data_IF_071043842765
#
_entry.id   IF_071043842765
#
_cell.length_a   1.000
_cell.length_b   1.000
_cell.length_c   1.000
_cell.angle_alpha   90.00
_cell.angle_beta   90.00
_cell.angle_gamma   90.00
#
_symmetry.space_group_name_H-M   'P 1'
#
loop_
_entity.id
_entity.type
_entity.pdbx_description
1 polymer ?
#
# COMPACT_ATOMS: atom_id res chain seq x y z
N UNK A 1 -4.71 0.15 -4.80
CA UNK A 1 -4.24 1.22 -5.57
C UNK A 1 -2.92 0.31 -6.02
N UNK A 2 -2.49 1.15 -6.85
CA UNK A 2 -1.00 0.79 -7.74
C UNK A 2 -0.42 1.78 -8.99
N UNK A 3 0.96 1.81 -9.51
CA UNK A 3 1.07 2.41 -10.97
C UNK A 3 0.57 1.66 -12.04
N UNK A 4 0.65 2.61 -12.86
CA UNK A 4 0.23 2.01 -14.29
C UNK A 4 1.30 0.94 -15.08
N UNK A 5 2.86 0.53 -14.14
CA UNK A 5 3.80 -0.38 -14.32
C UNK A 5 3.39 -1.64 -13.67
N UNK A 6 2.39 -1.69 -12.71
CA UNK A 6 2.04 -2.75 -12.11
C UNK A 6 0.86 -3.66 -12.11
N UNK A 7 1.45 -4.77 -11.95
CA UNK A 7 0.46 -6.11 -12.48
C UNK A 7 -0.53 -6.73 -11.21
N UNK A 8 -1.43 -6.64 -11.38
CA UNK A 8 -2.51 -7.43 -10.19
C UNK A 8 -2.64 -8.82 -10.76
N UNK A 9 -2.15 -9.76 -9.94
CA UNK A 9 -3.09 -11.33 -9.39
C UNK A 9 -4.71 -11.16 -9.23
N UNK A 10 -5.44 -10.63 -9.52
CA UNK A 10 -6.94 -10.27 -8.76
C UNK A 10 -7.40 -11.52 -8.38
N UNK A 11 -6.86 -12.68 -8.55
CA UNK A 11 -8.05 -14.34 -8.34
C UNK A 11 -7.22 -14.00 -6.82
N UNK A 12 -6.00 -13.89 -6.54
CA UNK A 12 -4.93 -14.23 -5.09
C UNK A 12 -5.74 -13.06 -4.58
N UNK A 13 -5.95 -12.12 -5.43
CA UNK A 13 -5.97 -10.67 -4.21
C UNK A 13 -7.73 -10.68 -3.44
N UNK A 14 -8.67 -11.77 -4.28
CA UNK A 14 -9.43 -11.93 -3.77
C UNK A 14 -9.89 -12.97 -2.75
N UNK A 15 -8.81 -13.66 -2.94
CA UNK A 15 -8.70 -15.05 -2.13
C UNK A 15 -8.13 -14.55 -0.68
N UNK A 16 -7.20 -13.44 -0.58
CA UNK A 16 -6.66 -12.73 0.23
C UNK A 16 -7.77 -11.77 1.12
N UNK A 17 -8.15 -11.07 -0.04
CA UNK A 17 -9.25 -10.31 0.70
C UNK A 17 -10.18 -11.22 1.34
N UNK A 18 -10.83 -11.70 1.10
CA UNK A 18 -11.61 -12.63 1.24
C UNK A 18 -11.46 -12.98 2.49
N UNK A 19 -10.23 -13.16 3.31
CA UNK A 19 -10.07 -13.77 5.04
C UNK A 19 -10.80 -12.51 5.68
N UNK A 20 -10.50 -11.48 5.45
CA UNK A 20 -10.89 -10.43 6.01
C UNK A 20 -11.90 -9.66 6.49
N UNK A 21 -12.59 -9.06 7.61
CA UNK A 21 -13.96 -8.66 8.10
C UNK A 21 -14.33 -7.11 7.43
N UNK A 22 -14.41 -7.34 6.27
CA UNK A 22 -14.87 -5.81 5.35
C UNK A 22 -15.64 -4.63 5.97
N UNK A 23 -16.03 -4.69 7.42
CA UNK A 23 -16.48 -3.95 7.66
C UNK A 23 -15.68 -2.74 8.76
N UNK A 24 -14.08 -3.82 8.64
CA UNK A 24 -13.00 -3.42 9.68
C UNK A 24 -12.30 -2.11 9.21
N UNK A 25 -11.93 -1.52 9.07
CA UNK A 25 -10.25 -0.52 9.23
C UNK A 25 -9.29 -1.54 8.66
N UNK A 26 -8.63 -1.48 7.21
CA UNK A 26 -7.67 -2.39 6.60
C UNK A 26 -6.86 -1.42 6.00
N UNK A 27 -5.23 -1.40 6.28
CA UNK A 27 -4.00 -1.09 5.09
C UNK A 27 -3.09 -2.21 5.14
N UNK A 28 -3.47 -2.73 4.12
CA UNK A 28 -2.64 -3.40 3.47
C UNK A 28 -1.44 -3.31 2.04
N UNK A 29 -0.65 -3.61 2.47
CA UNK A 29 0.76 -3.22 1.82
C UNK A 29 2.22 -3.81 1.42
N UNK A 30 2.81 -3.75 0.86
CA UNK A 30 4.41 -4.09 0.80
C UNK A 30 5.30 -2.78 1.44
N UNK A 31 6.40 -3.44 2.08
CA UNK A 31 7.39 -2.59 1.88
C UNK A 31 8.55 -2.89 0.59
N UNK A 32 9.52 -1.47 0.42
CA UNK A 32 10.34 -1.49 -1.08
C UNK A 32 10.72 -3.15 -0.47
N UNK A 33 11.82 -3.42 -1.81
CA UNK A 33 12.66 -4.81 -1.12
C UNK A 33 14.23 -4.21 -1.28
N UNK A 34 13.82 -2.88 -2.04
CA UNK A 34 15.30 -1.84 -1.60
C UNK A 34 14.97 -0.75 -0.51
N UNK A 35 16.14 -1.59 0.51
CA UNK A 35 15.82 -0.82 1.85
C UNK A 35 15.52 0.38 1.81
N UNK A 36 16.75 1.17 0.89
CA UNK A 36 17.20 2.50 0.74
C UNK A 36 15.93 3.21 0.42
N UNK A 37 14.47 2.95 -0.21
CA UNK A 37 13.61 3.28 -0.27
C UNK A 37 12.37 3.33 0.93
N UNK A 38 12.58 2.23 2.09
CA UNK A 38 12.16 2.20 2.95
C UNK A 38 12.90 3.61 4.11
N UNK A 39 14.34 3.46 4.11
CA UNK A 39 14.62 4.54 4.58
C UNK A 39 14.54 5.80 4.54
N UNK A 40 14.24 6.17 3.08
CA UNK A 40 14.10 7.59 2.90
C UNK A 40 12.67 7.79 2.80
N UNK A 41 11.80 7.22 2.59
CA UNK A 41 10.10 6.98 3.05
C UNK A 41 9.31 6.94 4.01
N UNK A 42 9.03 5.69 4.17
CA UNK A 42 8.88 4.92 5.07
C UNK A 42 9.08 3.13 5.16
N UNK A 43 9.54 2.19 6.46
CA UNK A 43 9.22 1.39 6.97
C UNK A 43 7.27 0.97 7.51
N UNK A 44 7.06 2.00 7.11
CA UNK A 44 5.51 1.78 7.38
C UNK A 44 4.24 2.13 6.93
N UNK A 45 4.89 2.37 5.64
CA UNK A 45 3.74 2.62 4.09
C UNK A 45 4.03 1.77 3.18
N UNK A 46 2.41 1.21 2.61
CA UNK A 46 2.69 0.42 1.52
C UNK A 46 3.16 1.57 -0.02
N UNK A 47 3.70 0.56 -0.63
CA UNK A 47 4.82 1.40 -1.98
C UNK A 47 3.69 1.31 -3.02
N UNK A 48 3.01 2.55 -3.73
CA UNK A 48 2.53 2.57 -4.45
C UNK A 48 2.78 1.78 -6.30
N UNK A 49 4.26 1.58 -5.93
CA UNK A 49 4.59 0.57 -7.17
C UNK A 49 4.45 -1.06 -7.29
N UNK A 50 4.54 -1.44 -5.79
CA UNK A 50 3.68 -2.66 -5.63
C UNK A 50 2.72 -2.41 -5.35
N UNK A 51 2.12 -1.43 -4.92
CA UNK A 51 0.26 -1.54 -5.18
C UNK A 51 -0.09 -1.76 -2.83
N UNK A 52 -1.22 -1.42 -2.69
CA UNK A 52 -1.40 -1.39 -1.49
C UNK A 52 -3.04 -1.09 -1.96
N UNK A 53 -4.05 -2.10 -0.65
CA UNK A 53 -5.40 -1.99 -0.68
C UNK A 53 -5.85 -1.70 0.60
N UNK A 54 -6.71 -0.87 0.56
CA UNK A 54 -7.80 0.02 1.75
C UNK A 54 -9.04 -0.85 2.15
N UNK A 55 -9.74 -0.93 2.80
CA UNK A 55 -10.67 -1.64 3.27
C UNK A 55 -11.89 -0.48 2.86
N UNK A 56 -12.73 -0.80 2.24
CA UNK A 56 -13.89 0.79 1.89
C UNK A 56 -14.34 1.22 3.08
N UNK A 57 -14.87 1.31 4.61
CA UNK A 57 -15.03 1.98 5.55
C UNK A 57 -13.99 3.25 5.97
N UNK A 58 -12.73 2.31 5.82
CA UNK A 58 -11.55 3.20 5.62
C UNK A 58 -11.10 4.47 5.12
N UNK A 59 -11.35 3.89 3.39
CA UNK A 59 -11.44 4.89 2.21
C UNK A 59 -12.45 6.04 2.45
N UNK A 60 -14.33 5.17 2.72
CA UNK A 60 -14.86 5.98 3.24
C UNK A 60 -14.50 7.32 3.94
N UNK A 61 -13.50 7.06 5.15
CA UNK A 61 -13.63 8.16 6.23
C UNK A 61 -12.24 8.81 5.97
N UNK A 62 -11.15 8.36 5.50
CA UNK A 62 -10.07 9.08 5.06
C UNK A 62 -10.72 10.04 3.91
N UNK A 63 -11.63 10.19 2.89
CA UNK A 63 -12.32 11.08 1.81
C UNK A 63 -12.56 12.16 2.24
N UNK A 64 -13.69 12.09 3.60
CA UNK A 64 -13.61 13.35 4.08
C UNK A 64 -12.59 14.18 4.66
N UNK A 65 -11.87 14.07 5.03
CA UNK A 65 -10.91 15.00 5.43
C UNK A 65 -9.57 15.42 4.41
N UNK A 66 -9.71 14.39 3.43
CA UNK A 66 -8.24 14.63 2.29
C UNK A 66 -8.00 15.59 2.25
N UNK A 67 -8.52 16.74 2.13
CA UNK A 67 -8.27 17.89 1.58
C UNK A 67 -7.33 18.59 2.94
N UNK A 68 -7.70 18.73 3.65
CA UNK A 68 -6.91 18.90 4.84
C UNK A 68 -5.70 17.94 5.40
N UNK A 69 -5.89 16.71 5.11
CA UNK A 69 -4.62 15.61 5.31
C UNK A 69 -3.75 16.64 4.45
N UNK A 70 -3.66 16.65 2.99
CA UNK A 70 -2.76 17.08 1.95
C UNK A 70 -2.49 18.40 2.00
N UNK A 71 -2.66 19.29 2.82
CA UNK A 71 -2.49 20.50 3.63
C UNK A 71 -1.31 20.72 4.21
N UNK A 72 -1.68 19.82 5.39
CA UNK A 72 -1.11 19.47 6.18
C UNK A 72 0.35 18.65 6.31
N UNK A 73 0.07 17.65 5.34
CA UNK A 73 1.16 17.25 4.75
C UNK A 73 2.17 17.76 3.52
N UNK A 74 2.04 19.00 2.96
CA UNK A 74 2.16 19.57 1.36
C UNK A 74 4.08 19.66 1.50
N UNK A 75 4.64 19.18 2.51
CA UNK A 75 5.81 19.26 2.60
C UNK A 75 6.62 18.25 2.03
N UNK A 76 5.60 16.51 2.35
CA UNK A 76 6.04 15.57 1.70
C UNK A 76 6.00 15.84 0.39
N UNK A 77 7.49 14.54 -0.14
CA UNK A 77 7.54 14.72 -1.89
C UNK A 77 6.64 13.69 -2.41
N UNK A 78 6.41 12.32 -1.91
CA UNK A 78 5.54 11.05 -2.33
C UNK A 78 4.13 11.15 -1.79
N UNK A 79 3.57 10.83 -2.94
CA UNK A 79 1.42 10.33 -2.45
C UNK A 79 1.75 9.02 -1.63
N UNK A 80 2.80 7.90 -1.85
CA UNK A 80 2.25 7.23 -0.96
C UNK A 80 2.77 7.17 0.47
N UNK A 81 3.77 7.92 0.96
CA UNK A 81 4.05 9.02 2.19
C UNK A 81 2.51 9.48 1.93
N UNK A 82 2.38 10.79 1.84
CA UNK A 82 1.13 11.78 2.04
C UNK A 82 0.33 10.32 2.26
N UNK A 83 -0.12 9.47 1.45
CA UNK A 83 -1.48 8.44 1.75
C UNK A 83 -1.11 7.79 2.82
N UNK A 84 -0.19 7.42 3.69
CA UNK A 84 0.42 6.74 4.82
C UNK A 84 0.09 7.23 6.09
N UNK A 85 0.38 8.77 5.76
CA UNK A 85 0.31 10.05 6.66
C UNK A 85 -1.10 10.23 7.40
N UNK A 86 -1.76 10.16 6.47
CA UNK A 86 -3.22 10.71 6.22
C UNK A 86 -4.19 9.07 7.14
N UNK A 87 -3.81 8.34 6.34
CA UNK A 87 -4.21 7.12 6.92
C UNK A 87 -3.83 6.68 8.65
N UNK A 88 -2.76 7.13 9.16
CA UNK A 88 -2.44 7.20 10.35
C UNK A 88 -2.70 8.79 11.43
N UNK A 89 -3.57 9.17 10.48
CA UNK A 89 -4.23 9.97 11.58
C UNK A 89 -6.20 9.82 11.65
N UNK A 90 -6.28 8.62 11.22
CA UNK A 90 -7.12 8.45 11.22
C UNK A 90 -6.97 6.86 12.66
N UNK A 91 -5.43 6.50 12.42
CA UNK A 91 -5.77 5.42 13.97
C UNK A 91 -4.80 4.35 13.05
N UNK A 92 -5.09 3.78 11.78
CA UNK A 92 -4.56 3.17 11.17
C UNK A 92 -3.12 2.79 10.73
N UNK A 93 -2.42 1.72 11.35
CA UNK A 93 -1.01 1.48 10.54
C UNK A 93 -0.85 0.96 9.16
N UNK A 94 -0.25 0.57 8.78
CA UNK A 94 -0.07 -0.34 7.63
C UNK A 94 0.22 -1.62 8.08
N UNK A 95 -0.32 -3.08 7.40
CA UNK A 95 0.11 -4.20 7.54
C UNK A 95 0.79 -4.80 6.58
N UNK A 96 1.92 -4.88 6.38
CA UNK A 96 3.09 -5.90 5.62
C UNK A 96 2.14 -6.98 5.15
N UNK A 97 1.91 -7.02 4.43
CA UNK A 97 1.80 -8.58 3.71
C UNK A 97 2.86 -9.09 2.17
N UNK A 98 3.18 -10.96 2.84
CA UNK A 98 3.82 -10.80 1.82
C UNK A 98 2.96 -11.27 0.73
N UNK A 99 3.92 -11.22 -0.46
CA UNK A 99 3.69 -10.89 -1.76
C UNK A 99 3.49 -9.97 -2.34
N UNK A 100 3.40 -8.68 -1.61
CA UNK A 100 3.37 -7.15 -2.37
C UNK A 100 4.63 -6.98 -2.47
N UNK A 101 5.23 -7.00 -4.10
CA UNK A 101 6.49 -6.64 -4.23
C UNK A 101 6.98 -5.44 -4.86
N UNK A 102 7.69 -4.89 -4.43
CA UNK A 102 8.17 -3.30 -4.62
C UNK A 102 10.16 -3.59 -5.02
N UNK A 103 10.31 -4.19 -6.29
CA UNK A 103 11.59 -3.89 -6.88
C UNK A 103 12.18 -2.72 -7.98
N UNK A 104 13.21 -2.12 -7.40
CA UNK A 104 13.84 -1.04 -7.80
C UNK A 104 14.57 -0.93 -9.31
N UNK A 105 14.34 -2.31 -10.12
CA UNK A 105 14.93 -2.43 -11.63
C UNK A 105 14.12 -1.72 -12.56
N UNK A 106 14.42 -1.48 -13.37
CA UNK A 106 13.56 -0.26 -14.65
C UNK A 106 12.38 -1.53 -15.56
N UNK A 107 11.96 -2.71 -15.20
CA UNK A 107 11.35 -3.73 -16.17
C UNK A 107 10.44 -4.37 -15.27
N UNK A 108 8.99 -3.65 -14.54
CA UNK A 108 8.13 -4.78 -14.11
C UNK A 108 8.30 -4.81 -13.19
N UNK A 109 6.92 -4.12 -12.33
CA UNK A 109 6.77 -4.28 -10.92
C UNK A 109 5.44 -5.40 -10.71
N UNK A 110 5.66 -6.14 -9.95
CA UNK A 110 4.82 -7.42 -9.65
C UNK A 110 4.05 -7.42 -8.45
N UNK A 111 2.67 -7.20 -8.19
CA UNK A 111 2.15 -7.06 -7.27
C UNK A 111 1.62 -8.70 -7.13
N UNK A 112 2.08 -9.89 -6.56
CA UNK A 112 2.08 -11.33 -6.57
C UNK A 112 1.52 -11.39 -5.17
N UNK A 113 0.80 -11.12 -5.00
CA UNK A 113 -0.35 -11.95 -3.77
C UNK A 113 -0.44 -13.13 -3.63
N UNK A 114 0.11 -13.99 -3.04
CA UNK A 114 0.51 -15.46 -3.28
C UNK A 114 1.85 -15.72 -3.20
N UNK A 115 1.85 -17.00 -2.92
CA UNK A 115 2.99 -18.04 -2.34
C UNK A 115 4.16 -18.05 -3.43
N UNK A 116 4.35 -17.84 -4.79
CA UNK A 116 4.94 -18.58 -5.83
C UNK A 116 6.16 -18.09 -5.71
N UNK A 117 6.74 -16.91 -5.64
CA UNK A 117 7.83 -16.18 -5.24
C UNK A 117 8.86 -16.63 -4.43
N UNK A 118 8.60 -16.93 -3.15
CA UNK A 118 9.14 -17.74 -2.84
C UNK A 118 10.08 -19.03 -2.97
N UNK A 119 9.67 -19.61 -4.29
CA UNK A 119 10.24 -20.57 -4.89
C UNK A 119 11.32 -20.34 -6.01
N UNK A 120 11.49 -19.15 -6.47
CA UNK A 120 12.26 -19.01 -7.22
C UNK A 120 13.47 -18.12 -6.87
#
# INVERSE_FOLDING_TARGET
MGDDDSVFFVDNIVDVLGQYDHTKYYYLGGQSEFIMLNYWFSFKQGFGGAGFMLSYPLVKTLSVDMESCLRRYAQLRSADLITMACIADIGVDVSAHKGIHQFLNHQIQELLIGTEFDQI
#
